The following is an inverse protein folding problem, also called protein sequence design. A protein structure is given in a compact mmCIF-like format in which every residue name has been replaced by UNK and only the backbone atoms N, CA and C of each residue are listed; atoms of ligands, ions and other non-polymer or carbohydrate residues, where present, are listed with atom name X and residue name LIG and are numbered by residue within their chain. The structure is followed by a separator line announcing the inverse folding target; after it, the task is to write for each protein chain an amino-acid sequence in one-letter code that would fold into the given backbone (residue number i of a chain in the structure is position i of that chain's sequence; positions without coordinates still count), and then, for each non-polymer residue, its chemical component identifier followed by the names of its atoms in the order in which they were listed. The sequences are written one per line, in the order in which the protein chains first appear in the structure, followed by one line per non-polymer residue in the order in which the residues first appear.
data_IF_938001513331
#
_entry.id   IF_938001513331
#
_cell.length_a   1.000
_cell.length_b   1.000
_cell.length_c   1.000
_cell.angle_alpha   90.00
_cell.angle_beta   90.00
_cell.angle_gamma   90.00
#
_symmetry.space_group_name_H-M   'P 1'
#
loop_
_entity.id
_entity.type
_entity.pdbx_description
1 polymer ?
#
# COMPACT_ATOMS: atom_id res chain seq x y z
N UNK A 1 -46.83 -27.15 -3.18
CA UNK A 1 -46.48 -26.93 -1.22
C UNK A 1 -45.55 -28.32 -1.56
N UNK A 2 -44.17 -28.19 -0.73
CA UNK A 2 -43.68 -29.36 -0.41
C UNK A 2 -42.74 -28.59 0.68
N UNK A 3 -42.60 -29.65 1.64
CA UNK A 3 -42.28 -29.65 2.83
C UNK A 3 -40.73 -30.01 2.77
N UNK A 4 -39.99 -28.80 3.68
CA UNK A 4 -38.93 -29.06 3.88
C UNK A 4 -39.00 -30.07 5.67
N UNK A 5 -37.78 -31.04 5.17
CA UNK A 5 -37.55 -31.38 7.11
C UNK A 5 -36.30 -30.55 7.87
N UNK A 6 -36.32 -30.64 8.98
CA UNK A 6 -35.86 -29.63 10.08
C UNK A 6 -33.93 -30.58 10.72
N UNK A 7 -33.10 -29.47 10.33
CA UNK A 7 -32.22 -29.32 10.99
C UNK A 7 -31.74 -29.73 12.40
N UNK A 8 -30.43 -30.42 12.28
CA UNK A 8 -29.74 -31.32 13.44
C UNK A 8 -28.85 -30.45 14.19
N UNK A 9 -29.13 -30.70 15.26
CA UNK A 9 -28.29 -29.68 16.63
C UNK A 9 -27.17 -30.34 16.40
N UNK A 10 -25.95 -29.54 16.86
CA UNK A 10 -24.90 -30.67 17.45
C UNK A 10 -25.04 -30.44 19.29
N UNK A 11 -24.54 -31.74 19.57
CA UNK A 11 -24.11 -31.83 21.27
C UNK A 11 -23.10 -31.09 21.34
N UNK A 12 -23.21 -30.40 22.59
CA UNK A 12 -21.74 -29.78 23.24
C UNK A 12 -22.02 -30.76 24.63
N UNK A 13 -20.35 -31.15 24.74
CA UNK A 13 -19.82 -31.94 26.28
C UNK A 13 -18.48 -30.98 26.44
N UNK A 14 -18.83 -30.55 28.05
CA UNK A 14 -17.56 -30.24 28.77
C UNK A 14 -16.25 -30.77 28.95
N UNK A 15 -15.03 -30.88 28.18
CA UNK A 15 -14.27 -31.33 29.43
C UNK A 15 -13.17 -29.94 29.98
N UNK A 16 -13.16 -30.20 31.26
CA UNK A 16 -12.39 -29.94 32.31
C UNK A 16 -10.90 -30.47 32.36
N UNK A 17 -10.14 -29.36 32.08
CA UNK A 17 -8.99 -29.20 33.74
C UNK A 17 -7.75 -30.06 33.45
N UNK A 18 -6.68 -29.36 34.02
CA UNK A 18 -5.39 -29.79 34.61
C UNK A 18 -4.27 -30.33 33.72
N UNK A 19 -3.45 -29.10 33.87
CA UNK A 19 -1.82 -29.92 34.39
C UNK A 19 -1.16 -27.99 34.80
N UNK A 20 -1.00 -28.22 35.73
CA UNK A 20 -0.29 -27.86 36.95
C UNK A 20 1.61 -27.90 36.77
N UNK A 21 2.08 -26.31 36.72
CA UNK A 21 3.71 -26.69 36.21
C UNK A 21 4.55 -26.84 37.56
N UNK A 22 5.72 -27.33 37.42
CA UNK A 22 6.35 -27.71 38.32
C UNK A 22 7.28 -26.26 38.44
N UNK A 23 8.39 -26.11 39.71
CA UNK A 23 8.96 -24.93 39.74
C UNK A 23 10.40 -24.58 39.49
N UNK A 24 10.95 -23.92 39.05
CA UNK A 24 12.55 -23.98 38.69
C UNK A 24 12.99 -22.93 39.86
N UNK A 25 14.39 -24.59 40.26
CA UNK A 25 15.71 -24.08 40.80
C UNK A 25 16.65 -23.21 39.82
N UNK A 26 16.95 -22.36 40.55
CA UNK A 26 18.14 -21.43 39.77
C UNK A 26 19.72 -21.75 40.48
N UNK A 27 20.72 -22.15 40.10
CA UNK A 27 21.67 -22.13 40.56
C UNK A 27 22.64 -21.10 40.71
N UNK A 28 23.74 -20.40 42.13
CA UNK A 28 24.31 -19.61 41.98
C UNK A 28 25.52 -19.17 41.07
N UNK A 29 25.81 -18.01 40.49
CA UNK A 29 26.94 -17.70 39.65
C UNK A 29 28.28 -17.48 40.73
N UNK A 30 28.84 -17.47 40.41
CA UNK A 30 30.81 -17.00 41.29
C UNK A 30 31.26 -15.84 40.33
N UNK A 31 31.47 -15.08 41.78
CA UNK A 31 31.87 -13.48 41.45
C UNK A 31 33.72 -13.74 40.98
N UNK A 32 34.44 -13.28 40.09
CA UNK A 32 35.39 -12.99 40.17
C UNK A 32 35.96 -11.61 40.67
N UNK A 33 36.71 -11.01 41.31
CA UNK A 33 37.29 -10.19 41.59
C UNK A 33 38.78 -10.43 41.51
N UNK A 34 38.84 -8.73 40.08
CA UNK A 34 40.69 -8.87 40.36
C UNK A 34 40.66 -7.10 39.94
N UNK A 35 41.66 -6.51 40.65
CA UNK A 35 42.06 -5.37 40.53
C UNK A 35 43.07 -4.42 39.54
N UNK A 36 43.35 -3.96 39.35
CA UNK A 36 43.54 -3.42 38.17
C UNK A 36 45.71 -2.96 38.26
N UNK A 37 46.09 -2.99 36.90
CA UNK A 37 47.39 -2.77 36.95
C UNK A 37 47.71 -1.18 35.97
N UNK A 38 48.13 -0.59 36.53
CA UNK A 38 48.49 0.60 35.88
C UNK A 38 49.88 1.05 35.09
N UNK A 39 49.59 1.37 33.90
CA UNK A 39 50.84 1.77 33.04
C UNK A 39 50.09 3.04 31.89
N UNK A 40 51.65 3.76 31.79
CA UNK A 40 51.17 5.37 31.72
C UNK A 40 50.87 5.79 30.15
N UNK A 41 50.72 7.31 30.73
CA UNK A 41 50.62 8.76 29.43
C UNK A 41 51.11 8.77 28.58
N UNK A 42 50.33 8.55 27.44
CA UNK A 42 50.11 9.40 25.89
C UNK A 42 49.69 10.38 25.74
N UNK A 43 50.26 11.43 25.17
CA UNK A 43 50.04 12.74 25.06
C UNK A 43 48.45 12.82 23.46
N UNK A 44 47.64 13.78 24.21
CA UNK A 44 46.14 13.65 23.86
C UNK A 44 46.83 14.66 22.13
N UNK A 45 46.79 14.51 21.16
CA UNK A 45 46.61 15.39 20.10
C UNK A 45 44.94 15.00 19.27
N UNK A 46 43.77 14.84 20.29
CA UNK A 46 42.73 14.68 19.60
C UNK A 46 41.81 16.10 19.96
N UNK A 47 40.70 16.42 18.92
CA UNK A 47 39.57 17.18 18.95
C UNK A 47 38.96 16.01 19.27
N UNK A 48 38.27 16.48 20.82
CA UNK A 48 37.14 16.12 21.32
C UNK A 48 36.38 16.24 20.68
N UNK A 49 35.14 14.85 20.39
CA UNK A 49 33.59 15.16 19.98
C UNK A 49 32.88 15.57 21.18
N UNK A 50 32.26 16.88 20.54
CA UNK A 50 31.75 17.63 21.24
C UNK A 50 30.61 16.61 22.56
N UNK A 51 29.92 17.01 23.12
CA UNK A 51 29.24 15.79 24.66
C UNK A 51 27.89 16.10 23.42
N UNK A 52 27.25 14.98 23.24
CA UNK A 52 25.92 14.84 22.38
C UNK A 52 25.39 14.88 23.48
N UNK A 53 24.56 15.87 24.18
CA UNK A 53 23.48 15.44 25.18
C UNK A 53 22.38 14.79 24.75
N UNK A 54 22.50 13.47 25.31
CA UNK A 54 21.09 13.07 25.87
C UNK A 54 19.87 13.47 25.31
N UNK A 55 19.33 13.24 23.84
CA UNK A 55 17.72 13.52 23.63
C UNK A 55 17.15 13.04 24.77
N UNK A 56 16.45 14.17 25.13
CA UNK A 56 14.69 13.90 25.92
C UNK A 56 13.76 12.67 25.80
N UNK A 57 13.74 12.07 26.58
CA UNK A 57 12.81 10.56 26.47
C UNK A 57 11.54 10.64 25.43
N UNK A 58 11.09 12.05 25.58
CA UNK A 58 9.92 12.66 24.90
C UNK A 58 10.40 12.94 23.30
N UNK A 59 11.32 13.75 22.95
CA UNK A 59 11.80 14.54 21.87
C UNK A 59 11.94 12.86 20.86
N UNK A 60 11.89 13.10 19.64
CA UNK A 60 12.27 12.15 18.21
C UNK A 60 13.09 12.88 17.41
N UNK A 61 13.79 12.45 17.12
CA UNK A 61 14.47 12.75 15.70
C UNK A 61 13.44 12.46 14.40
N UNK A 62 14.01 13.19 13.50
CA UNK A 62 13.37 13.33 12.23
C UNK A 62 13.95 13.47 11.02
N UNK A 63 14.62 12.84 10.71
CA UNK A 63 15.71 13.07 9.48
C UNK A 63 15.11 13.57 8.11
N UNK A 64 15.52 14.07 7.75
CA UNK A 64 15.20 14.92 5.99
C UNK A 64 16.17 14.52 5.69
N UNK A 65 16.37 14.33 4.17
CA UNK A 65 16.95 13.75 3.17
C UNK A 65 16.68 14.42 1.75
N UNK A 66 17.66 15.26 0.88
CA UNK A 66 17.52 15.79 0.06
C UNK A 66 17.95 17.07 -0.82
N UNK A 67 17.38 17.85 -1.81
CA UNK A 67 18.65 18.77 -2.35
C UNK A 67 18.51 19.87 -1.25
N UNK A 68 18.66 20.79 -1.22
CA UNK A 68 18.81 21.76 -0.45
C UNK A 68 17.09 22.96 -0.72
N UNK A 69 16.76 22.74 -2.05
CA UNK A 69 15.44 24.05 -2.11
C UNK A 69 14.61 22.46 -1.53
N UNK A 70 14.53 21.67 -1.93
CA UNK A 70 13.99 19.96 -0.94
C UNK A 70 13.34 19.98 0.47
N UNK A 71 14.79 20.31 0.61
CA UNK A 71 14.92 20.36 2.19
C UNK A 71 14.45 21.65 3.09
N UNK A 72 14.20 23.01 2.29
CA UNK A 72 14.02 24.33 2.74
C UNK A 72 12.65 23.92 2.69
N UNK A 73 12.20 23.55 1.37
CA UNK A 73 10.56 23.16 1.89
C UNK A 73 9.86 21.93 2.34
N UNK A 74 10.85 21.09 2.78
CA UNK A 74 10.29 20.43 3.83
C UNK A 74 10.35 20.54 5.21
N UNK A 75 11.47 21.61 5.29
CA UNK A 75 11.32 22.07 6.83
C UNK A 75 9.78 23.47 6.75
N UNK A 76 9.77 24.26 6.21
CA UNK A 76 8.15 25.15 6.01
C UNK A 76 7.23 23.96 6.40
N UNK A 77 6.70 23.14 5.39
CA UNK A 77 6.30 22.56 5.53
C UNK A 77 5.74 21.70 6.98
N UNK A 78 6.81 21.11 7.59
CA UNK A 78 6.84 20.34 8.57
C UNK A 78 6.43 21.95 10.11
N UNK A 79 7.15 22.78 9.32
CA UNK A 79 7.01 24.12 10.81
C UNK A 79 5.30 24.46 10.74
N UNK A 80 4.77 24.80 9.59
CA UNK A 80 3.60 24.53 9.46
C UNK A 80 2.56 23.60 9.94
N UNK A 81 2.87 22.66 10.02
CA UNK A 81 2.04 21.23 10.77
C UNK A 81 2.45 21.22 12.05
N UNK A 82 3.54 21.26 12.45
CA UNK A 82 3.68 21.42 14.07
C UNK A 82 3.41 22.81 14.86
N UNK A 83 3.27 23.88 14.17
CA UNK A 83 2.44 24.95 14.37
C UNK A 83 0.92 24.87 14.72
N UNK A 84 0.30 23.64 13.83
CA UNK A 84 -0.87 23.56 13.65
C UNK A 84 -1.58 24.78 13.04
N UNK A 85 -0.64 25.60 12.42
CA UNK A 85 -1.67 26.44 11.17
C UNK A 85 -2.34 25.21 9.94
N UNK A 86 -1.95 24.53 9.84
CA UNK A 86 -2.92 23.83 8.35
C UNK A 86 -3.13 22.26 9.25
N UNK A 87 -4.10 21.93 9.53
CA UNK A 87 -4.70 20.44 9.77
C UNK A 87 -4.37 19.46 8.53
N UNK A 88 -4.11 20.29 7.34
CA UNK A 88 -3.40 19.58 5.99
C UNK A 88 -2.63 20.27 5.81
N UNK A 89 -1.50 19.32 5.07
CA UNK A 89 -0.71 20.46 4.14
C UNK A 89 -1.25 21.20 3.15
N UNK A 90 -0.92 22.76 3.09
CA UNK A 90 -1.44 23.84 2.59
C UNK A 90 -1.93 23.50 0.76
N UNK A 91 -2.90 23.01 0.35
CA UNK A 91 -2.96 22.74 -0.99
C UNK A 91 -2.24 23.55 -1.82
N UNK A 92 -1.89 24.99 -1.87
CA UNK A 92 -1.90 25.81 -2.82
C UNK A 92 -0.11 26.16 -2.62
N UNK A 93 0.49 25.69 -1.78
CA UNK A 93 2.06 25.84 -2.01
C UNK A 93 2.47 25.43 -3.41
N UNK A 94 2.77 26.25 -4.70
CA UNK A 94 3.28 25.83 -5.82
C UNK A 94 4.51 24.54 -5.75
N UNK A 95 4.50 23.85 -6.67
CA UNK A 95 5.59 22.58 -6.46
C UNK A 95 6.52 23.26 -7.22
N UNK A 96 7.64 23.63 -6.62
CA UNK A 96 8.92 24.24 -7.09
C UNK A 96 9.51 23.86 -8.08
N UNK A 97 9.74 24.09 -9.43
CA UNK A 97 10.35 23.59 -10.84
C UNK A 97 11.57 22.78 -9.83
N UNK A 98 12.37 22.30 -10.98
CA UNK A 98 13.08 21.67 -10.66
C UNK A 98 14.47 22.47 -10.58
N UNK A 99 15.15 22.84 -9.37
CA UNK A 99 16.18 23.71 -9.20
C UNK A 99 17.29 24.06 -10.55
N UNK A 100 16.85 25.11 -11.49
CA UNK A 100 18.26 25.08 -11.91
C UNK A 100 19.14 25.78 -11.14
N UNK A 101 20.51 25.75 -11.72
CA UNK A 101 21.42 25.48 -10.96
C UNK A 101 22.11 27.12 -10.92
N UNK A 102 21.46 28.12 -10.61
CA UNK A 102 21.21 29.53 -10.55
C UNK A 102 20.47 30.08 -9.74
N UNK A 103 20.54 30.11 -8.14
CA UNK A 103 20.46 30.66 -7.58
C UNK A 103 20.80 30.49 -5.77
N UNK A 104 22.24 30.57 -5.37
CA UNK A 104 21.91 30.50 -4.15
C UNK A 104 21.56 31.32 -2.75
N UNK A 105 20.62 32.28 -2.77
CA UNK A 105 20.51 32.99 -2.03
C UNK A 105 19.06 32.72 -1.46
N UNK A 106 18.75 31.65 -0.32
CA UNK A 106 18.14 31.51 0.34
C UNK A 106 17.87 32.28 1.49
N UNK A 107 16.99 33.19 2.61
CA UNK A 107 17.31 33.53 3.27
C UNK A 107 17.69 32.32 4.59
N UNK A 108 18.18 33.29 5.12
CA UNK A 108 18.74 31.87 6.35
C UNK A 108 17.53 31.93 7.54
N UNK A 109 16.97 30.61 6.87
CA UNK A 109 16.06 30.30 8.32
C UNK A 109 17.68 29.16 8.86
N UNK A 110 18.47 30.01 10.00
CA UNK A 110 19.89 29.53 10.44
C UNK A 110 19.68 28.10 10.12
N UNK A 111 20.44 27.57 9.65
CA UNK A 111 19.87 26.22 8.91
C UNK A 111 20.52 25.64 10.43
N UNK A 112 19.55 24.89 11.06
CA UNK A 112 19.39 24.91 12.81
C UNK A 112 20.39 23.45 12.80
N UNK A 113 21.75 23.85 13.24
CA UNK A 113 23.01 23.31 13.43
C UNK A 113 22.97 21.60 13.42
N UNK A 114 23.57 20.99 12.19
CA UNK A 114 22.81 19.58 13.11
C UNK A 114 23.28 19.41 14.43
N UNK A 115 22.03 19.01 15.07
CA UNK A 115 22.23 19.16 16.46
C UNK A 115 22.57 17.59 16.98
N UNK A 116 22.83 16.95 15.74
CA UNK A 116 23.49 15.35 16.09
C UNK A 116 24.54 15.04 14.66
N UNK A 117 24.96 16.16 14.55
CA UNK A 117 25.84 15.11 12.94
C UNK A 117 26.84 13.72 13.48
N UNK A 118 26.34 13.87 14.54
CA UNK A 118 27.37 12.01 15.37
C UNK A 118 26.17 11.16 15.07
N UNK A 119 25.35 11.78 15.32
CA UNK A 119 23.98 10.26 15.63
C UNK A 119 24.19 9.40 14.02
N UNK A 120 24.29 8.37 14.42
CA UNK A 120 23.73 6.83 13.21
C UNK A 120 22.84 6.39 13.82
N UNK A 121 21.74 6.45 12.74
CA UNK A 121 20.77 5.01 13.17
C UNK A 121 21.18 3.81 13.79
N UNK A 122 21.23 3.14 14.78
CA UNK A 122 21.47 2.14 15.35
C UNK A 122 20.42 0.71 14.67
N UNK A 123 19.74 0.88 14.24
CA UNK A 123 19.20 0.25 12.94
C UNK A 123 19.98 -0.08 11.96
N UNK A 124 20.31 -1.32 11.28
CA UNK A 124 21.16 -1.47 10.30
C UNK A 124 20.33 -1.11 8.87
N UNK A 125 19.22 -0.97 8.76
CA UNK A 125 18.03 -0.61 8.40
C UNK A 125 18.16 0.39 7.65
N UNK A 126 17.64 1.72 8.82
CA UNK A 126 18.02 3.14 8.78
C UNK A 126 19.33 3.43 8.21
N UNK A 127 20.29 2.93 9.18
CA UNK A 127 21.75 3.31 8.61
C UNK A 127 21.75 3.11 7.38
N UNK A 128 21.29 2.07 6.69
CA UNK A 128 21.71 1.68 5.17
C UNK A 128 21.04 2.68 4.56
N UNK A 129 19.86 2.75 4.88
CA UNK A 129 18.95 3.59 3.86
C UNK A 129 19.38 5.50 3.66
N UNK A 130 20.06 5.72 5.06
CA UNK A 130 20.39 7.40 5.05
C UNK A 130 21.87 7.09 4.36
N UNK A 131 22.85 6.04 4.37
CA UNK A 131 23.66 6.25 3.47
C UNK A 131 23.39 6.02 1.97
N UNK A 132 22.43 5.30 2.02
CA UNK A 132 22.58 5.19 0.17
C UNK A 132 21.97 6.31 -0.09
N UNK A 133 21.16 6.92 0.22
CA UNK A 133 20.33 8.11 0.28
C UNK A 133 21.57 9.42 0.29
N UNK A 134 22.43 9.32 0.97
CA UNK A 134 23.49 10.69 1.08
C UNK A 134 24.62 10.44 -0.21
N UNK A 135 24.64 8.59 -0.71
CA UNK A 135 25.81 9.06 -1.24
C UNK A 135 25.48 9.13 -2.68
N UNK A 136 23.77 10.21 -3.05
CA UNK A 136 23.59 10.64 -4.24
C UNK A 136 24.21 12.17 -4.10
N UNK A 137 25.09 12.04 -5.21
CA UNK A 137 25.53 14.02 -5.55
C UNK A 137 24.21 14.94 -5.43
N UNK A 138 25.07 15.97 -4.27
CA UNK A 138 23.38 16.85 -4.31
C UNK A 138 22.70 16.77 -3.73
N UNK A 139 22.73 15.70 -2.77
CA UNK A 139 22.22 15.10 -1.30
C UNK A 139 22.81 15.73 -0.20
N UNK A 140 21.61 16.77 0.62
CA UNK A 140 22.19 16.57 2.25
C UNK A 140 21.27 16.12 2.97
N UNK A 141 21.89 16.08 4.30
CA UNK A 141 20.73 15.48 5.42
C UNK A 141 20.74 16.86 6.59
N UNK A 142 18.99 16.95 6.71
CA UNK A 142 19.07 17.86 7.62
C UNK A 142 18.28 16.92 9.12
N UNK A 143 18.59 17.61 10.47
CA UNK A 143 18.25 16.72 11.21
C UNK A 143 16.98 17.23 12.39
N UNK A 144 15.68 16.86 12.63
CA UNK A 144 14.66 18.04 12.98
C UNK A 144 14.39 17.15 14.57
N UNK A 145 14.56 17.67 15.75
CA UNK A 145 14.31 16.66 16.91
C UNK A 145 12.79 17.83 17.00
N UNK A 146 12.14 16.56 17.33
CA UNK A 146 10.43 16.86 17.19
C UNK A 146 9.74 16.56 18.83
N UNK A 147 9.15 17.30 19.42
CA UNK A 147 8.22 16.60 20.38
C UNK A 147 7.32 15.38 20.07
N UNK A 148 7.54 13.87 20.70
CA UNK A 148 7.39 12.72 19.98
C UNK A 148 5.82 12.50 20.37
N UNK A 149 4.74 13.96 21.18
CA UNK A 149 3.68 13.87 21.14
C UNK A 149 2.99 14.96 20.17
N UNK A 150 3.82 15.91 19.24
CA UNK A 150 3.72 15.94 18.23
C UNK A 150 3.80 15.48 16.48
N UNK A 151 4.33 13.95 17.31
CA UNK A 151 4.97 12.69 15.57
C UNK A 151 3.51 12.96 15.07
N UNK A 152 2.20 12.35 16.35
CA UNK A 152 1.29 11.82 15.35
C UNK A 152 0.54 13.06 13.98
N UNK A 153 0.93 14.19 14.39
CA UNK A 153 0.67 15.38 13.46
C UNK A 153 1.81 15.27 11.92
N UNK A 154 3.35 14.45 12.19
CA UNK A 154 3.97 14.44 11.20
C UNK A 154 3.06 12.88 10.41
N UNK A 155 3.22 12.77 10.96
CA UNK A 155 2.38 11.09 9.97
C UNK A 155 1.26 11.18 9.90
N UNK A 156 0.28 11.38 10.95
CA UNK A 156 -1.54 11.30 10.54
C UNK A 156 -1.94 10.18 10.49
N UNK A 157 -3.12 9.94 10.13
CA UNK A 157 -3.96 8.46 10.25
C UNK A 157 -2.50 7.84 8.93
N UNK A 158 -2.40 6.09 9.75
CA UNK A 158 -1.94 5.37 9.55
C UNK A 158 -0.38 5.77 8.34
N UNK A 159 0.32 6.86 8.76
CA UNK A 159 1.72 7.54 7.90
C UNK A 159 0.94 8.44 6.27
N UNK A 160 -0.43 8.55 6.35
CA UNK A 160 -0.69 9.03 4.77
C UNK A 160 0.13 10.71 4.69
N UNK A 161 0.00 11.49 6.13
CA UNK A 161 0.82 12.54 5.95
C UNK A 161 2.29 12.86 5.40
N UNK A 162 2.85 11.71 6.51
CA UNK A 162 4.49 11.84 6.05
C UNK A 162 4.92 11.37 4.40
N UNK A 163 3.92 9.98 3.77
CA UNK A 163 4.05 9.61 2.41
C UNK A 163 3.55 11.32 1.62
N UNK A 164 2.59 11.99 1.94
CA UNK A 164 2.28 13.05 1.12
C UNK A 164 3.57 14.62 1.10
N UNK A 165 3.94 14.44 2.47
CA UNK A 165 5.02 15.30 2.82
C UNK A 165 6.27 14.95 1.89
N UNK A 166 6.43 13.63 1.57
CA UNK A 166 7.22 13.59 0.80
C UNK A 166 7.38 13.23 -0.33
N UNK A 167 5.86 13.06 -0.95
CA UNK A 167 5.75 13.40 -2.14
C UNK A 167 5.71 14.97 -2.93
N UNK A 168 5.35 15.88 -2.05
CA UNK A 168 5.50 17.49 -1.93
C UNK A 168 6.26 17.87 -2.14
N UNK A 169 7.72 17.77 -1.12
CA UNK A 169 8.89 17.92 -1.10
C UNK A 169 9.78 17.56 -1.56
N UNK A 170 9.31 15.90 -2.39
CA UNK A 170 10.79 15.45 -2.91
C UNK A 170 12.20 14.73 -1.87
N UNK A 171 11.59 15.36 -0.67
CA UNK A 171 12.56 15.01 0.70
C UNK A 171 12.11 13.57 1.21
N UNK A 172 13.18 12.73 1.02
CA UNK A 172 13.09 11.76 2.15
C UNK A 172 13.50 11.84 3.43
N UNK A 173 11.83 11.84 4.29
CA UNK A 173 11.95 12.08 5.47
C UNK A 173 11.90 10.39 6.07
N UNK A 174 12.86 10.40 7.52
CA UNK A 174 12.85 9.17 7.79
C UNK A 174 13.03 9.23 9.25
N UNK A 175 11.88 8.92 10.07
CA UNK A 175 11.44 8.92 11.51
C UNK A 175 12.45 7.73 12.04
N UNK A 176 13.25 7.95 12.88
CA UNK A 176 14.07 6.65 13.39
C UNK A 176 13.41 5.61 14.66
N UNK A 177 13.06 4.85 14.70
CA UNK A 177 11.98 4.38 16.04
C UNK A 177 12.60 5.00 17.13
N UNK A 178 12.15 4.93 17.92
CA UNK A 178 12.87 5.63 19.56
C UNK A 178 13.69 4.64 19.72
N UNK A 179 14.85 4.78 20.75
CA UNK A 179 16.00 3.95 21.26
C UNK A 179 15.12 3.16 22.17
N UNK A 180 13.93 2.74 22.49
CA UNK A 180 13.73 1.69 23.89
C UNK A 180 14.21 0.30 22.90
N UNK A 181 15.33 -0.05 23.22
CA UNK A 181 15.82 -1.46 24.22
C UNK A 181 15.67 -2.57 22.78
N UNK A 182 16.59 -1.89 22.04
CA UNK A 182 17.44 -2.35 20.49
C UNK A 182 18.61 -3.66 21.04
N UNK A 183 18.04 -4.29 22.54
CA UNK A 183 18.24 -5.56 23.18
C UNK A 183 17.72 -6.53 22.25
N UNK A 184 18.37 -7.79 22.65
CA UNK A 184 18.39 -8.72 21.26
C UNK A 184 16.04 -9.03 21.67
N UNK A 185 15.42 -9.16 21.95
CA UNK A 185 14.04 -8.81 22.51
C UNK A 185 13.12 -8.39 21.10
N UNK A 186 13.39 -7.53 20.48
CA UNK A 186 13.16 -6.78 19.16
C UNK A 186 13.63 -7.27 18.06
N UNK A 187 14.74 -8.16 17.77
CA UNK A 187 15.28 -9.30 16.91
C UNK A 187 14.26 -10.52 17.12
N UNK A 188 14.33 -10.91 18.09
CA UNK A 188 13.31 -11.98 18.63
C UNK A 188 11.84 -11.99 18.10
N UNK A 189 11.14 -10.81 18.56
CA UNK A 189 10.03 -10.09 18.44
C UNK A 189 9.56 -9.97 16.85
N UNK A 190 10.86 -10.21 15.98
CA UNK A 190 10.30 -9.92 14.29
C UNK A 190 10.68 -11.29 13.55
N UNK A 191 11.22 -11.93 14.07
CA UNK A 191 11.70 -13.28 13.84
C UNK A 191 9.75 -14.69 13.77
N UNK A 192 10.05 -13.92 15.35
CA UNK A 192 8.84 -14.36 15.67
C UNK A 192 7.32 -13.84 15.06
N UNK A 193 7.58 -12.53 14.81
CA UNK A 193 6.68 -12.21 13.51
C UNK A 193 6.43 -12.56 12.29
N UNK A 194 7.55 -13.12 11.88
CA UNK A 194 7.55 -13.43 10.54
C UNK A 194 6.80 -15.06 10.64
N UNK A 195 7.26 -15.67 11.78
CA UNK A 195 7.10 -17.10 12.01
C UNK A 195 5.43 -17.04 12.52
N UNK A 196 4.66 -15.88 13.38
CA UNK A 196 3.42 -15.83 13.60
C UNK A 196 2.83 -15.25 12.12
N UNK A 197 3.13 -14.57 11.40
CA UNK A 197 2.59 -14.28 10.60
C UNK A 197 2.66 -15.51 9.15
N UNK A 198 4.09 -16.64 9.32
CA UNK A 198 3.54 -18.18 8.85
C UNK A 198 2.75 -19.08 9.63
N UNK A 199 2.25 -19.10 10.83
CA UNK A 199 1.23 -19.41 11.65
C UNK A 199 0.10 -18.82 11.16
N UNK A 200 0.16 -17.80 10.90
CA UNK A 200 -1.31 -16.76 10.93
C UNK A 200 -1.52 -16.80 9.25
N UNK A 201 -0.70 -17.81 8.50
CA UNK A 201 -1.23 -18.21 7.40
C UNK A 201 -1.51 -19.25 7.33
N UNK A 202 -1.50 -20.41 8.53
CA UNK A 202 -2.35 -21.59 8.88
C UNK A 202 -3.46 -21.17 9.81
N UNK A 203 -3.92 -19.65 9.72
CA UNK A 203 -5.26 -19.55 10.41
C UNK A 203 -6.58 -20.75 9.96
N UNK A 204 -7.08 -21.21 10.71
CA UNK A 204 -8.15 -21.93 10.17
C UNK A 204 -9.20 -21.49 9.23
N UNK A 205 -9.52 -22.08 8.24
CA UNK A 205 -10.42 -21.90 7.32
C UNK A 205 -11.62 -21.21 8.23
N UNK A 206 -12.48 -21.49 9.39
CA UNK A 206 -13.71 -21.36 9.88
C UNK A 206 -12.89 -20.16 10.59
N UNK A 207 -12.02 -19.51 10.99
CA UNK A 207 -11.08 -17.97 11.67
C UNK A 207 -11.26 -17.32 10.63
N UNK A 208 -10.74 -17.10 8.62
CA UNK A 208 -10.71 -16.46 7.90
C UNK A 208 -12.13 -15.92 7.15
N UNK A 209 -13.27 -17.32 7.50
CA UNK A 209 -14.68 -17.31 7.28
C UNK A 209 -15.31 -15.74 7.90
N UNK A 210 -15.01 -16.58 9.43
CA UNK A 210 -15.39 -15.31 10.85
C UNK A 210 -15.09 -13.95 10.24
N UNK A 211 -13.58 -14.11 10.45
CA UNK A 211 -13.19 -12.27 9.96
C UNK A 211 -13.87 -11.96 8.78
N UNK A 212 -14.19 -12.22 7.62
CA UNK A 212 -14.80 -11.96 6.46
C UNK A 212 -16.38 -11.23 7.00
N UNK A 213 -16.86 -12.36 7.44
CA UNK A 213 -18.38 -12.09 8.03
C UNK A 213 -18.30 -10.86 9.10
N UNK A 214 -17.10 -10.77 9.90
CA UNK A 214 -17.13 -9.77 10.83
C UNK A 214 -17.24 -8.71 10.41
N UNK A 215 -16.16 -8.50 9.14
CA UNK A 215 -15.66 -7.49 8.85
C UNK A 215 -17.44 -6.58 7.61
N UNK A 216 -17.80 -7.53 6.97
CA UNK A 216 -18.84 -7.50 6.05
C UNK A 216 -19.92 -6.58 7.30
N UNK A 217 -20.15 -7.06 8.30
CA UNK A 217 -20.98 -6.65 9.67
C UNK A 217 -20.78 -5.35 10.08
N UNK A 218 -19.17 -5.00 10.20
CA UNK A 218 -19.15 -4.09 10.79
C UNK A 218 -18.97 -2.75 9.56
N UNK A 219 -18.84 -3.44 8.53
CA UNK A 219 -19.17 -2.50 7.48
C UNK A 219 -20.44 -2.05 7.26
N UNK A 220 -21.57 -3.13 7.00
CA UNK A 220 -22.56 -2.32 7.50
C UNK A 220 -23.15 -1.14 8.21
N UNK A 221 -22.50 -2.13 10.04
CA UNK A 221 -22.89 -0.81 10.77
C UNK A 221 -22.32 0.25 10.47
N UNK A 222 -21.15 0.32 9.96
CA UNK A 222 -20.50 1.46 10.19
C UNK A 222 -20.89 2.55 8.56
N UNK A 223 -22.01 1.77 7.71
CA UNK A 223 -21.99 2.74 6.74
C UNK A 223 -21.53 2.72 5.28
N UNK A 224 -20.83 1.87 5.47
CA UNK A 224 -19.84 1.42 4.56
C UNK A 224 -20.59 0.57 3.03
N UNK A 225 -20.46 1.28 2.21
CA UNK A 225 -21.08 0.37 0.63
C UNK A 225 -20.28 -0.95 0.91
N UNK A 226 -21.25 -1.88 0.40
CA UNK A 226 -20.84 -3.63 0.59
C UNK A 226 -20.09 -3.81 -0.66
N UNK A 227 -20.19 -3.08 -1.87
CA UNK A 227 -19.49 -3.17 -2.74
C UNK A 227 -18.22 -2.50 -2.90
N UNK A 228 -17.92 -0.71 -2.53
CA UNK A 228 -16.91 -0.54 -2.72
C UNK A 228 -16.10 -0.61 -1.52
N UNK A 229 -16.67 -0.66 -0.34
CA UNK A 229 -16.58 -0.81 1.06
C UNK A 229 -15.62 0.96 1.30
N UNK A 230 -16.37 2.13 0.70
CA UNK A 230 -16.28 3.67 1.01
C UNK A 230 -17.66 3.55 2.16
N UNK A 231 -17.19 4.44 2.55
CA UNK A 231 -18.47 5.24 3.39
C UNK A 231 -19.39 5.95 2.49
N UNK A 232 -20.70 5.92 2.59
CA UNK A 232 -21.85 6.20 2.02
C UNK A 232 -21.67 7.48 1.02
N UNK A 233 -21.40 8.67 1.64
CA UNK A 233 -20.91 9.87 1.01
C UNK A 233 -20.21 10.02 -0.18
N UNK A 234 -18.56 9.09 0.01
CA UNK A 234 -17.89 8.32 -0.68
C UNK A 234 -18.02 7.62 -1.56
N UNK A 235 -19.44 6.73 -1.45
CA UNK A 235 -19.80 5.53 -2.66
C UNK A 235 -19.16 5.90 -4.44
N UNK A 236 -18.30 5.67 -4.41
CA UNK A 236 -18.27 5.25 -5.88
C UNK A 236 -18.71 4.18 -7.45
N UNK A 237 -19.79 3.66 -6.90
CA UNK A 237 -20.14 2.37 -7.33
C UNK A 237 -20.97 3.01 -8.49
N UNK A 238 -21.99 4.43 -8.08
CA UNK A 238 -22.97 5.03 -9.57
C UNK A 238 -21.82 5.04 -10.55
N UNK A 239 -20.55 6.04 -9.94
CA UNK A 239 -19.70 7.37 -10.92
C UNK A 239 -18.88 5.95 -11.93
N UNK A 240 -18.47 4.48 -11.03
CA UNK A 240 -17.67 3.69 -12.01
C UNK A 240 -18.80 2.83 -12.93
N UNK A 241 -19.91 2.56 -12.46
CA UNK A 241 -20.67 1.76 -13.69
C UNK A 241 -21.34 2.74 -14.59
N UNK A 242 -20.77 4.23 -14.38
CA UNK A 242 -21.44 5.00 -15.54
C UNK A 242 -20.18 5.32 -16.97
N UNK A 243 -19.09 4.83 -16.01
CA UNK A 243 -17.98 4.47 -16.90
C UNK A 243 -18.34 3.68 -18.72
N UNK A 244 -19.41 2.56 -18.08
CA UNK A 244 -20.09 1.80 -19.27
C UNK A 244 -19.24 0.30 -18.38
N UNK A 245 -20.39 -0.82 -18.70
CA UNK A 245 -19.61 -2.05 -18.07
C UNK A 245 -18.38 -2.23 -19.44
N UNK A 246 -17.48 -2.54 -18.90
CA UNK A 246 -16.74 -3.35 -19.53
C UNK A 246 -16.64 -4.83 -19.81
N UNK A 247 -17.05 -5.34 -21.18
CA UNK A 247 -16.99 -6.41 -21.65
C UNK A 247 -15.77 -7.41 -21.76
N UNK A 248 -15.44 -8.62 -21.17
CA UNK A 248 -14.57 -8.95 -22.19
C UNK A 248 -15.02 -10.37 -23.04
N UNK A 249 -14.49 -10.83 -24.18
CA UNK A 249 -15.28 -11.59 -24.96
C UNK A 249 -14.67 -13.50 -24.45
N UNK A 250 -13.84 -13.35 -24.30
CA UNK A 250 -12.94 -14.60 -23.95
C UNK A 250 -12.27 -15.07 -22.61
N UNK A 251 -12.25 -13.95 -21.43
CA UNK A 251 -11.77 -13.96 -20.78
C UNK A 251 -13.04 -14.35 -19.23
N UNK A 252 -12.86 -14.80 -18.09
CA UNK A 252 -13.30 -14.78 -16.80
C UNK A 252 -12.47 -14.49 -16.08
N UNK A 253 -12.97 -13.32 -14.94
CA UNK A 253 -11.63 -12.78 -14.00
C UNK A 253 -12.25 -13.11 -12.64
N UNK A 254 -11.42 -14.11 -12.08
CA UNK A 254 -11.57 -14.41 -10.43
C UNK A 254 -10.94 -13.68 -10.05
N UNK A 255 -11.06 -12.73 -8.76
CA UNK A 255 -10.18 -12.44 -7.88
C UNK A 255 -10.51 -12.77 -6.45
N UNK A 256 -9.14 -13.50 -5.80
CA UNK A 256 -9.09 -14.28 -4.86
C UNK A 256 -8.41 -12.99 -3.35
N UNK A 257 -8.99 -12.55 -2.55
CA UNK A 257 -8.70 -11.46 -2.24
C UNK A 257 -8.08 -12.04 -0.33
N UNK A 258 -7.48 -11.85 -0.25
CA UNK A 258 -6.47 -12.05 1.06
C UNK A 258 -7.66 -11.89 2.29
N UNK A 259 -7.80 -12.61 3.12
CA UNK A 259 -8.81 -11.77 4.47
C UNK A 259 -8.42 -10.85 4.75
N UNK A 260 -7.05 -10.74 4.86
CA UNK A 260 -6.16 -9.04 5.44
C UNK A 260 -7.30 -7.91 5.03
N UNK A 261 -6.91 -8.14 3.34
CA UNK A 261 -7.37 -6.87 2.59
C UNK A 261 -8.72 -7.12 2.38
N UNK A 262 -9.57 -7.98 2.20
CA UNK A 262 -11.02 -8.01 2.18
C UNK A 262 -11.39 -6.49 3.40
N UNK A 263 -12.87 -6.18 2.33
CA UNK A 263 -13.19 -5.33 2.70
C UNK A 263 -12.52 -3.80 2.85
N UNK A 264 -11.03 -3.68 2.70
CA UNK A 264 -9.94 -2.41 2.42
C UNK A 264 -10.44 -1.26 1.26
N UNK A 265 -11.00 -0.37 2.02
CA UNK A 265 -11.17 1.07 1.19
C UNK A 265 -10.23 1.60 0.32
N UNK A 266 -8.88 0.96 0.24
CA UNK A 266 -7.58 1.05 -0.36
C UNK A 266 -7.81 -0.59 -1.31
N UNK A 267 -8.38 -1.07 -1.44
CA UNK A 267 -8.08 -2.73 -1.97
C UNK A 267 -8.55 -1.77 -3.80
N UNK A 268 -8.08 -2.51 -4.38
CA UNK A 268 -8.82 -2.24 -5.95
C UNK A 268 -8.80 -2.96 -6.99
N UNK A 269 -8.81 -4.22 -6.19
CA UNK A 269 -9.38 -5.58 -6.40
C UNK A 269 -10.61 -5.68 -6.63
N UNK A 270 -11.50 -4.91 -6.06
CA UNK A 270 -12.70 -4.39 -5.63
C UNK A 270 -13.53 -3.66 -7.08
N UNK A 271 -12.91 -2.98 -7.79
CA UNK A 271 -13.40 -1.76 -8.79
C UNK A 271 -13.37 -2.75 -9.95
N UNK A 272 -12.99 -4.06 -10.41
CA UNK A 272 -13.29 -4.87 -11.29
C UNK A 272 -14.65 -5.36 -11.73
N UNK A 273 -15.27 -5.83 -10.31
CA UNK A 273 -16.88 -6.27 -10.48
C UNK A 273 -17.75 -5.14 -10.28
N UNK A 274 -17.33 -3.90 -10.25
CA UNK A 274 -18.19 -2.92 -10.71
C UNK A 274 -18.32 -2.27 -12.04
N UNK A 275 -17.33 -3.10 -12.88
CA UNK A 275 -17.00 -2.67 -13.91
C UNK A 275 -17.45 -3.62 -14.95
N UNK A 276 -17.00 -4.96 -15.03
CA UNK A 276 -17.86 -6.17 -15.15
C UNK A 276 -18.73 -6.61 -14.38
N UNK A 277 -19.38 -6.61 -14.23
CA UNK A 277 -20.45 -7.58 -13.38
C UNK A 277 -20.70 -8.77 -13.86
N UNK A 278 -20.39 -9.15 -15.14
CA UNK A 278 -20.73 -10.55 -15.86
C UNK A 278 -19.46 -11.10 -15.75
N UNK A 279 -18.76 -10.74 -16.12
CA UNK A 279 -17.28 -11.40 -16.59
C UNK A 279 -16.37 -11.19 -15.45
N UNK A 280 -16.82 -10.92 -14.13
CA UNK A 280 -15.37 -10.60 -12.92
C UNK A 280 -16.24 -10.89 -11.47
N UNK A 281 -15.93 -11.83 -10.86
CA UNK A 281 -15.90 -12.18 -9.69
C UNK A 281 -14.85 -11.90 -8.20
N UNK A 282 -15.30 -11.36 -7.00
CA UNK A 282 -14.25 -11.49 -6.22
C UNK A 282 -15.04 -11.91 -5.36
N UNK A 283 -13.71 -12.98 -4.69
CA UNK A 283 -13.89 -14.42 -3.69
C UNK A 283 -13.02 -13.87 -2.62
N UNK A 284 -12.80 -14.19 -1.16
CA UNK A 284 -12.31 -14.22 -0.35
C UNK A 284 -11.50 -15.66 -0.80
N UNK A 285 -10.01 -15.36 -0.40
CA UNK A 285 -9.06 -16.93 -0.37
C UNK A 285 -9.42 -17.52 0.89
N UNK A 286 -9.25 -18.58 0.97
CA UNK A 286 -9.42 -19.61 -0.16
C UNK A 286 -10.62 -19.92 -1.32
N UNK A 287 -11.77 -19.61 -1.06
CA UNK A 287 -13.04 -19.94 -1.40
C UNK A 287 -12.98 -19.71 -2.81
N UNK A 288 -11.82 -19.67 -3.55
CA UNK A 288 -11.45 -19.55 -5.00
C UNK A 288 -12.01 -20.95 -6.06
N UNK A 289 -13.08 -20.44 -7.40
CA UNK A 289 -13.19 -21.69 -8.18
C UNK A 289 -11.68 -22.30 -8.17
N UNK A 290 -11.34 -23.39 -8.20
CA UNK A 290 -10.16 -24.08 -8.64
C UNK A 290 -10.60 -24.87 -9.69
N UNK A 291 -11.58 -25.36 -10.32
CA UNK A 291 -11.92 -26.52 -11.20
C UNK A 291 -11.98 -25.20 -12.82
N UNK A 292 -10.23 -25.57 -13.24
CA UNK A 292 -9.72 -25.20 -15.17
C UNK A 292 -9.79 -23.43 -14.79
N UNK A 293 -9.08 -23.59 -13.15
CA UNK A 293 -8.52 -21.98 -13.43
C UNK A 293 -7.03 -21.40 -13.89
N UNK A 294 -6.51 -20.66 -14.22
CA UNK A 294 -5.26 -20.06 -14.99
C UNK A 294 -4.85 -19.08 -14.03
N UNK A 295 -3.77 -19.06 -12.80
CA UNK A 295 -3.65 -18.12 -11.79
C UNK A 295 -2.16 -17.54 -12.29
N UNK A 296 -2.46 -16.07 -11.91
CA UNK A 296 -1.80 -15.08 -12.20
C UNK A 296 -1.17 -15.22 -10.88
N UNK A 297 0.20 -15.42 -10.56
CA UNK A 297 1.20 -15.19 -9.42
C UNK A 297 2.63 -15.29 -10.12
N UNK A 298 3.48 -14.20 -10.82
CA UNK A 298 4.80 -13.98 -10.89
C UNK A 298 5.24 -14.95 -11.70
N UNK A 299 4.58 -15.92 -12.50
CA UNK A 299 5.51 -16.93 -13.24
C UNK A 299 6.86 -17.00 -14.21
N UNK A 300 7.20 -17.70 -15.11
CA UNK A 300 7.94 -17.24 -16.07
C UNK A 300 7.44 -16.70 -17.34
N UNK A 301 6.12 -17.01 -17.62
CA UNK A 301 5.79 -16.89 -18.83
C UNK A 301 4.95 -15.45 -18.75
N UNK A 302 5.05 -14.15 -19.93
CA UNK A 302 4.58 -12.99 -19.99
C UNK A 302 3.02 -13.33 -20.65
N UNK A 303 2.24 -12.79 -19.92
CA UNK A 303 0.95 -12.67 -20.23
C UNK A 303 0.53 -12.72 -22.13
N UNK A 304 1.36 -12.03 -22.94
CA UNK A 304 1.28 -11.73 -23.89
C UNK A 304 1.48 -13.28 -24.71
N UNK A 305 1.99 -14.21 -24.53
CA UNK A 305 2.64 -15.58 -24.70
C UNK A 305 1.82 -16.48 -25.25
N UNK A 306 0.24 -15.94 -24.06
CA UNK A 306 -1.18 -17.21 -23.93
C UNK A 306 -1.89 -16.64 -24.95
N UNK A 307 -1.71 -15.19 -25.80
CA UNK A 307 -2.85 -14.72 -26.47
C UNK A 307 -3.59 -15.55 -27.52
N UNK A 308 -2.85 -16.16 -28.61
CA UNK A 308 -3.33 -17.22 -29.46
C UNK A 308 -3.66 -18.38 -28.82
N UNK A 309 -3.55 -18.55 -27.71
CA UNK A 309 -4.26 -19.98 -26.66
C UNK A 309 -5.14 -19.37 -26.58
N UNK A 310 -5.59 -18.42 -25.95
CA UNK A 310 -7.05 -17.64 -25.33
C UNK A 310 -7.78 -17.90 -26.80
N UNK A 311 -7.62 -17.31 -27.51
CA UNK A 311 -8.11 -16.73 -29.07
C UNK A 311 -8.37 -18.46 -29.34
N UNK A 312 -7.86 -19.17 -29.58
CA UNK A 312 -8.36 -20.67 -30.36
C UNK A 312 -9.09 -21.38 -28.88
N UNK A 313 -9.08 -20.99 -27.90
CA UNK A 313 -10.37 -21.09 -26.87
C UNK A 313 -11.36 -21.05 -27.29
N UNK A 314 -12.75 -22.20 -27.69
CA UNK A 314 -13.86 -22.04 -28.15
C UNK A 314 -14.96 -21.58 -26.70
N UNK A 315 -14.32 -21.77 -25.66
CA UNK A 315 -15.06 -21.70 -24.12
C UNK A 315 -14.38 -20.63 -23.88
N UNK A 316 -14.82 -19.78 -22.79
CA UNK A 316 -14.29 -18.63 -22.13
C UNK A 316 -13.20 -19.15 -20.93
N UNK A 317 -12.25 -18.62 -21.00
CA UNK A 317 -10.72 -19.15 -20.37
C UNK A 317 -10.93 -17.96 -19.05
N UNK A 318 -10.72 -18.94 -17.60
CA UNK A 318 -10.89 -18.20 -16.57
C UNK A 318 -9.41 -17.84 -15.98
N UNK A 319 -9.07 -16.57 -15.83
CA UNK A 319 -7.76 -15.33 -14.90
C UNK A 319 -8.43 -15.49 -13.55
N UNK A 320 -7.16 -16.24 -12.96
CA UNK A 320 -7.54 -15.98 -11.22
C UNK A 320 -6.43 -14.73 -10.81
N UNK A 321 -6.56 -13.85 -9.99
CA UNK A 321 -5.57 -13.05 -9.60
C UNK A 321 -5.85 -12.50 -8.10
N UNK A 322 -4.36 -12.92 -7.62
CA UNK A 322 -4.69 -12.90 -6.30
C UNK A 322 -3.99 -11.61 -5.46
N UNK A 323 -5.23 -10.98 -4.78
CA UNK A 323 -4.85 -9.98 -4.04
C UNK A 323 -4.73 -9.65 -3.00
N UNK A 324 -3.36 -9.01 -2.67
CA UNK A 324 -2.66 -9.01 -1.62
C UNK A 324 -1.77 -7.86 -1.23
N UNK A 325 -1.03 -8.36 -0.30
CA UNK A 325 0.56 -7.78 0.06
C UNK A 325 1.09 -8.48 -0.61
N UNK A 326 2.60 -8.14 -1.52
CA UNK A 326 3.52 -9.24 -2.14
C UNK A 326 3.87 -10.21 -1.16
N UNK A 327 3.49 -9.99 -0.13
CA UNK A 327 4.26 -11.28 0.90
C UNK A 327 3.03 -12.27 0.31
N UNK A 328 1.98 -11.83 1.02
CA UNK A 328 1.02 -12.81 1.29
C UNK A 328 0.52 -13.28 0.11
N UNK A 329 0.62 -12.48 -1.44
CA UNK A 329 0.38 -13.32 -2.46
C UNK A 329 1.52 -14.66 -2.96
N UNK A 330 2.77 -13.84 -2.85
CA UNK A 330 3.45 -15.02 -2.80
C UNK A 330 3.30 -16.32 -2.12
N UNK A 331 2.22 -16.64 -0.69
CA UNK A 331 2.02 -17.22 0.16
C UNK A 331 0.75 -17.80 -0.48
N UNK A 332 -0.26 -17.39 -0.94
CA UNK A 332 -1.11 -17.93 -1.56
C UNK A 332 -0.77 -18.54 -3.25
N UNK A 333 0.26 -17.70 -4.33
CA UNK A 333 0.87 -18.55 -4.80
C UNK A 333 1.44 -20.05 -4.85
N UNK A 334 2.30 -19.90 -3.77
CA UNK A 334 3.06 -21.33 -3.33
C UNK A 334 1.93 -22.31 -3.34
N UNK A 335 0.66 -21.96 -2.48
CA UNK A 335 -0.37 -23.46 -2.59
C UNK A 335 -0.91 -23.75 -3.90
N UNK A 336 -1.18 -22.88 -4.54
CA UNK A 336 -1.44 -22.80 -6.37
C UNK A 336 -0.57 -23.55 -7.39
N UNK A 337 0.85 -23.37 -6.66
CA UNK A 337 1.88 -23.66 -8.07
C UNK A 337 1.46 -25.11 -7.89
N UNK A 338 1.28 -26.01 -6.87
CA UNK A 338 1.25 -27.36 -7.31
C UNK A 338 -0.24 -28.06 -7.77
N UNK A 339 -1.09 -27.18 -8.69
CA UNK A 339 -2.25 -27.22 -8.49
C UNK A 339 -2.14 -27.83 -10.60
N UNK A 340 -2.79 -28.98 -10.88
CA UNK A 340 -2.22 -29.55 -12.28
C UNK A 340 -3.18 -28.45 -13.35
N UNK A 341 -2.68 -28.16 -14.06
CA UNK A 341 -3.33 -27.39 -15.49
C UNK A 341 -3.60 -25.73 -15.05
N UNK A 342 -3.03 -25.34 -13.52
CA UNK A 342 -2.52 -23.86 -13.47
C UNK A 342 -1.27 -23.59 -13.91
N UNK A 343 -1.32 -22.36 -14.83
CA UNK A 343 -0.32 -21.64 -15.56
C UNK A 343 -0.06 -20.73 -15.48
N UNK A 344 0.83 -20.28 -14.75
CA UNK A 344 1.45 -18.92 -13.98
C UNK A 344 2.03 -17.85 -15.19
N UNK A 345 1.46 -16.61 -14.95
CA UNK A 345 2.05 -15.70 -15.95
C UNK A 345 2.44 -14.48 -15.47
N UNK A 346 2.91 -13.57 -15.95
CA UNK A 346 3.18 -11.97 -15.12
C UNK A 346 3.07 -11.07 -16.68
N UNK A 347 3.07 -9.62 -16.32
CA UNK A 347 2.03 -9.01 -16.94
C UNK A 347 3.37 -7.65 -16.68
N UNK A 348 4.80 -8.06 -16.64
CA UNK A 348 5.79 -7.17 -16.43
C UNK A 348 5.70 -6.71 -18.27
N UNK A 349 5.94 -6.97 -18.87
CA UNK A 349 6.35 -6.78 -20.05
C UNK A 349 5.51 -5.87 -20.60
N UNK A 350 4.27 -5.59 -20.21
CA UNK A 350 3.76 -4.50 -20.69
C UNK A 350 3.17 -3.38 -19.45
N UNK A 351 4.09 -3.35 -18.82
CA UNK A 351 4.38 -2.32 -17.95
C UNK A 351 5.18 -1.01 -18.48
N UNK A 352 4.37 -0.31 -19.17
CA UNK A 352 5.01 0.94 -20.08
C UNK A 352 5.53 1.89 -18.90
N UNK A 353 5.63 2.26 -17.56
CA UNK A 353 5.41 3.49 -16.99
C UNK A 353 5.25 2.98 -15.55
N UNK A 354 5.02 4.28 -14.56
CA UNK A 354 4.82 3.99 -13.35
C UNK A 354 3.16 3.81 -12.91
N UNK A 355 3.07 3.70 -12.16
CA UNK A 355 1.25 2.87 -11.78
C UNK A 355 0.65 4.88 -11.49
N UNK A 356 -0.79 4.56 -11.81
CA UNK A 356 -1.84 5.23 -11.68
C UNK A 356 -2.03 5.79 -10.33
N UNK A 357 -1.97 4.51 -9.80
CA UNK A 357 -2.13 4.56 -8.33
C UNK A 357 -1.63 5.29 -7.28
N UNK A 358 -1.50 6.64 -6.98
CA UNK A 358 -0.92 7.75 -6.50
C UNK A 358 -1.20 7.98 -4.70
N UNK A 359 -2.20 7.12 -4.72
CA UNK A 359 -2.38 6.96 -2.99
C UNK A 359 -1.62 6.22 -2.35
N UNK A 360 -0.91 5.28 -3.00
CA UNK A 360 0.54 4.24 -2.45
C UNK A 360 1.98 4.79 -3.07
N UNK A 361 2.48 4.90 -2.18
CA UNK A 361 4.49 5.12 -2.54
C UNK A 361 4.85 3.79 -2.95
N UNK A 362 4.91 3.82 -4.79
CA UNK A 362 5.67 2.84 -5.50
C UNK A 362 6.70 2.44 -5.02
N UNK A 363 7.27 0.64 -5.06
CA UNK A 363 8.36 0.76 -4.35
C UNK A 363 8.99 0.67 -5.57
N UNK A 364 8.78 0.46 -7.12
CA UNK A 364 9.75 0.34 -8.04
C UNK A 364 8.45 0.87 -8.95
N UNK A 365 9.06 1.04 -10.72
CA UNK A 365 7.70 1.32 -11.61
C UNK A 365 7.21 0.40 -11.82
N UNK A 366 7.80 -0.95 -12.00
CA UNK A 366 7.12 -2.37 -12.20
C UNK A 366 6.18 -2.42 -11.46
N UNK A 367 5.59 -1.66 -10.38
CA UNK A 367 4.88 -2.32 -9.53
C UNK A 367 3.77 -1.76 -9.59
N UNK A 368 2.72 -2.31 -10.47
CA UNK A 368 1.27 -1.80 -10.24
C UNK A 368 -0.01 -2.17 -9.65
N UNK A 369 -0.75 -1.92 -9.62
CA UNK A 369 -2.11 -2.13 -8.06
C UNK A 369 -3.01 -3.23 -9.06
N UNK A 370 -3.38 -3.90 -8.22
CA UNK A 370 -4.21 -5.22 -8.68
C UNK A 370 -5.13 -5.14 -10.12
N UNK A 371 -5.91 -3.96 -10.02
CA UNK A 371 -6.96 -3.27 -11.19
C UNK A 371 -5.96 -3.11 -12.49
N UNK A 372 -4.86 -2.49 -11.92
CA UNK A 372 -4.38 -2.31 -13.45
C UNK A 372 -3.37 -3.73 -14.23
N UNK A 373 -3.24 -4.36 -13.37
CA UNK A 373 -2.42 -5.49 -13.65
C UNK A 373 -3.34 -6.22 -14.23
N UNK A 374 -4.72 -6.09 -13.71
CA UNK A 374 -5.56 -7.25 -14.01
C UNK A 374 -5.97 -6.47 -15.79
N UNK A 375 -6.07 -5.21 -15.64
CA UNK A 375 -6.30 -4.66 -16.69
C UNK A 375 -5.29 -5.26 -18.48
N UNK A 376 -3.63 -4.99 -17.98
CA UNK A 376 -2.65 -5.25 -18.54
C UNK A 376 -2.86 -6.98 -19.20
N UNK A 377 -3.17 -7.46 -18.08
CA UNK A 377 -3.15 -9.21 -18.56
C UNK A 377 -4.54 -9.02 -19.73
N UNK A 378 -5.47 -8.71 -19.47
CA UNK A 378 -6.64 -8.59 -19.97
C UNK A 378 -6.41 -7.97 -21.82
N UNK A 379 -5.44 -7.34 -21.74
CA UNK A 379 -5.08 -6.72 -22.81
C UNK A 379 -3.94 -8.08 -23.53
N UNK A 380 -3.05 -7.81 -23.00
CA UNK A 380 -2.01 -8.68 -23.21
C UNK A 380 -2.73 -10.10 -23.66
N UNK A 381 -3.83 -10.40 -23.09
CA UNK A 381 -4.71 -12.12 -24.08
C UNK A 381 -5.58 -11.98 -24.63
N UNK A 382 -5.75 -10.19 -25.60
CA UNK A 382 -6.21 -9.98 -26.54
C UNK A 382 -7.93 -9.64 -26.09
N UNK A 383 -7.94 -9.04 -25.29
CA UNK A 383 -8.82 -8.14 -24.73
C UNK A 383 -9.08 -7.02 -25.57
N UNK A 384 -10.19 -6.20 -25.69
CA UNK A 384 -9.64 -4.93 -26.18
C UNK A 384 -11.19 -3.78 -25.39
N UNK A 385 -10.16 -2.40 -25.44
CA UNK A 385 -10.76 -1.45 -24.48
C UNK A 385 -10.95 -1.81 -23.06
N UNK A 386 -10.36 -1.98 -22.22
CA UNK A 386 -10.50 -2.63 -21.14
C UNK A 386 -9.34 -1.84 -20.03
N UNK A 387 -8.00 -1.15 -20.64
CA UNK A 387 -7.27 -0.19 -19.65
C UNK A 387 -7.93 0.79 -19.32
N UNK A 388 -8.29 1.52 -20.39
CA UNK A 388 -8.42 3.07 -20.12
C UNK A 388 -9.94 3.01 -19.07
N UNK A 389 -11.55 2.20 -19.15
CA UNK A 389 -12.24 2.01 -17.78
C UNK A 389 -11.38 1.93 -16.30
N UNK A 390 -10.46 0.97 -16.50
CA UNK A 390 -10.09 0.72 -15.27
C UNK A 390 -9.24 1.48 -15.05
N UNK A 391 -8.11 2.12 -15.17
CA UNK A 391 -7.62 3.52 -14.62
C UNK A 391 -8.42 4.76 -14.34
N UNK A 392 -9.85 5.01 -15.16
CA UNK A 392 -10.87 6.11 -14.81
C UNK A 392 -11.30 5.53 -13.37
N UNK A 393 -11.63 4.13 -13.39
CA UNK A 393 -12.41 3.90 -11.97
C UNK A 393 -11.20 3.80 -10.94
N UNK A 394 -9.89 3.30 -11.30
CA UNK A 394 -8.87 3.66 -10.29
C UNK A 394 -8.39 5.13 -9.54
N UNK A 395 -8.63 6.17 -10.30
CA UNK A 395 -8.62 6.89 -10.36
C UNK A 395 -9.89 7.48 -9.67
N UNK A 396 -11.44 7.33 -9.63
CA UNK A 396 -12.32 7.73 -8.95
C UNK A 396 -12.30 7.37 -7.73
N UNK A 397 -11.99 5.80 -7.09
CA UNK A 397 -11.33 5.34 -6.18
C UNK A 397 -10.62 5.87 -5.22
N UNK A 398 -9.60 6.64 -6.09
CA UNK A 398 -8.49 7.16 -5.10
C UNK A 398 -9.05 8.50 -4.93
N UNK A 399 -9.54 9.54 -5.66
CA UNK A 399 -10.18 10.75 -5.21
C UNK A 399 -11.06 10.63 -3.69
N UNK A 400 -11.80 9.78 -4.05
CA UNK A 400 -12.86 9.34 -3.10
C UNK A 400 -11.74 8.76 -1.60
N UNK A 401 -11.47 8.16 -1.52
CA UNK A 401 -10.20 7.57 -0.31
C UNK A 401 -9.76 9.04 0.06
N UNK A 402 -9.05 9.83 -0.71
CA UNK A 402 -8.16 11.03 -0.36
C UNK A 402 -8.99 11.99 -0.04
N UNK A 403 -10.75 12.25 -0.36
CA UNK A 403 -11.31 12.90 0.27
C UNK A 403 -12.29 12.44 1.62
N UNK A 404 -12.36 11.11 1.78
CA UNK A 404 -12.45 10.14 2.67
C UNK A 404 -11.52 10.41 4.00
N UNK A 405 -10.39 10.65 3.50
CA UNK A 405 -9.15 10.42 4.76
C UNK A 405 -9.27 12.16 5.15
N UNK A 406 -10.19 12.88 4.64
CA UNK A 406 -9.75 14.63 4.47
C UNK A 406 -8.51 15.63 4.10
N UNK A 407 -7.81 14.43 2.94
CA UNK A 407 -7.32 14.80 2.09
C UNK A 407 -7.41 15.35 0.88
N UNK A 408 -8.10 16.89 1.16
CA UNK A 408 -8.46 17.74 -0.07
C UNK A 408 -8.22 17.49 -1.52
N UNK A 409 -8.63 16.26 -2.39
CA UNK A 409 -7.96 16.71 -3.77
C UNK A 409 -7.71 17.46 -4.74
N UNK A 410 -6.24 17.88 -5.07
CA UNK A 410 -6.43 19.05 -6.13
C UNK A 410 -7.64 19.43 -7.25
N UNK A 411 -7.74 20.31 -6.97
CA UNK A 411 -8.23 20.81 -8.15
C UNK A 411 -8.04 19.97 -9.63
N UNK A 412 -9.00 19.19 -10.29
CA UNK A 412 -8.31 18.56 -11.62
C UNK A 412 -7.49 19.84 -12.76
N UNK A 413 -6.98 19.11 -13.03
CA UNK A 413 -6.29 20.55 -14.38
C UNK A 413 -7.54 20.08 -15.25
N UNK A 414 -8.50 21.59 -15.33
CA UNK A 414 -9.75 21.16 -16.59
C UNK A 414 -9.21 21.17 -18.37
N UNK A 415 -8.04 20.71 -18.26
CA UNK A 415 -7.46 19.99 -19.75
C UNK A 415 -7.63 18.68 -19.61
N UNK A 416 -7.91 17.84 -18.77
CA UNK A 416 -7.62 16.74 -18.88
C UNK A 416 -9.06 15.89 -19.14
N UNK A 417 -9.67 16.87 -18.49
CA UNK A 417 -11.06 15.82 -19.13
C UNK A 417 -11.90 15.88 -20.04
N UNK A 418 -11.72 17.15 -20.84
CA UNK A 418 -12.57 18.08 -22.03
C UNK A 418 -12.02 17.34 -23.46
N UNK A 419 -10.78 16.35 -23.33
CA UNK A 419 -10.22 16.19 -24.15
C UNK A 419 -10.52 14.45 -25.11
N UNK A 420 -11.48 13.72 -24.34
CA UNK A 420 -11.61 12.66 -24.57
C UNK A 420 -13.09 11.84 -24.74
N UNK A 421 -13.95 12.99 -24.80
CA UNK A 421 -15.43 12.70 -25.03
C UNK A 421 -15.79 13.05 -26.34
N UNK A 422 -15.94 11.71 -27.76
CA UNK A 422 -16.21 12.35 -28.84
C UNK A 422 -17.07 13.16 -28.91
N UNK A 423 -17.48 14.22 -29.59
CA UNK A 423 -18.14 14.92 -30.77
C UNK A 423 -18.38 14.43 -31.01
N UNK A 424 -20.03 13.72 -30.80
CA UNK A 424 -21.24 13.53 -31.80
C UNK A 424 -21.74 14.52 -32.77
N UNK A 425 -21.20 14.97 -34.17
CA UNK A 425 -21.30 15.75 -35.02
C UNK A 425 -23.31 15.51 -35.15
N UNK A 426 -24.26 15.68 -34.49
CA UNK A 426 -25.50 15.30 -35.15
C UNK A 426 -25.44 16.25 -36.91
N UNK A 427 -25.11 15.95 -37.42
CA UNK A 427 -25.58 16.06 -39.11
C UNK A 427 -27.46 16.01 -38.53
N UNK A 428 -28.06 16.73 -38.63
CA UNK A 428 -29.22 17.10 -39.18
C UNK A 428 -29.46 16.47 -40.29
N UNK A 429 -30.10 15.50 -40.93
CA UNK A 429 -30.43 15.42 -41.93
C UNK A 429 -31.97 15.19 -42.21
N UNK A 430 -32.59 16.38 -42.29
CA UNK A 430 -34.31 16.94 -42.92
C UNK A 430 -34.46 15.70 -43.26
N UNK A 431 -35.38 15.21 -43.83
CA UNK A 431 -35.98 14.16 -44.45
C UNK A 431 -37.09 13.25 -44.18
N UNK A 432 -38.30 13.94 -44.16
CA UNK A 432 -39.79 13.55 -44.55
C UNK A 432 -40.00 12.45 -45.30
N UNK A 433 -40.24 11.52 -43.93
CA UNK A 433 -41.33 10.42 -44.44
C UNK A 433 -42.44 10.38 -43.41
N UNK A 434 -43.73 10.97 -43.92
CA UNK A 434 -44.80 10.55 -43.07
C UNK A 434 -45.38 9.34 -44.33
N UNK A 435 -46.01 9.09 -43.33
CA UNK A 435 -47.46 7.85 -43.61
C UNK A 435 -47.34 7.31 -44.76
N UNK A 436 -47.66 5.70 -44.45
CA UNK A 436 -48.34 4.77 -45.59
C UNK A 436 -48.15 3.71 -44.76
N UNK A 437 -49.26 2.44 -44.33
CA UNK A 437 -49.62 1.32 -44.19
C UNK A 437 -48.96 0.38 -43.36
N UNK A 438 -49.68 -0.34 -42.28
CA UNK A 438 -50.61 -1.62 -41.95
C UNK A 438 -50.78 -1.61 -40.97
#
# INVERSE_FOLDING_TARGET
MRLFPPLCRPLLSPLRAMCSSPPRHEPPYPRPSHQPAQQPCASPSSSAPLPTAPLNSRSRLVVLIGTRAQLSHAAHVLDAILRGTTCAPPVDVPVLPHPSTADDQLPALEMLRPATAAWEPQSPRGAKRIRSLLARQGTFRHDLVVDGRLMGRILGPRGIWHMEIQQRTGCAIIIPAPEAECGAAARRDRTRLFELNRVLDEIPEAERSLHIARRTREHKLAGLCGRCWMMAGHCVCSAIRSLGPLHTRKVDVHIAVHYKEYGRATATAKLLPLLAPDAARLHPYPEVPTRRVRVWVRGATPAGALKQWVAEQQARVPLLVLDGTWANVKSMARQLGDVPGVTMIHVNDEVQGPSQFKSRRQISAEKVSTVEAIALALEALGEEDIYEPAIAALELSTQAEMTQGGVLPRKPDSTALQSSMPSESLVAKDGSFLHDLN
#
